data_IF_437760620873
#
_entry.id   IF_437760620873
#
_cell.length_a   1.000
_cell.length_b   1.000
_cell.length_c   1.000
_cell.angle_alpha   90.00
_cell.angle_beta   90.00
_cell.angle_gamma   90.00
#
_symmetry.space_group_name_H-M   'P 1'
#
loop_
_entity.id
_entity.type
_entity.pdbx_description
1 polymer ?
#
# COMPACT_ATOMS: atom_id res chain seq x y z
N UNK A 1 27.07 2.21 30.42
CA UNK A 1 26.82 3.11 29.34
C UNK A 1 28.14 3.24 28.25
N UNK A 2 28.95 2.71 29.37
CA UNK A 2 30.16 2.65 28.08
C UNK A 2 30.75 1.01 27.61
N UNK A 3 29.36 0.03 27.76
CA UNK A 3 29.78 -1.28 27.28
C UNK A 3 29.10 -1.15 25.95
N UNK A 4 29.78 -1.77 24.81
CA UNK A 4 29.70 -2.06 23.43
C UNK A 4 28.57 -2.57 23.46
N UNK A 5 27.77 -3.75 24.60
CA UNK A 5 27.07 -4.69 24.44
C UNK A 5 25.25 -4.37 24.76
N UNK A 6 25.27 -3.08 25.31
CA UNK A 6 24.32 -2.51 25.98
C UNK A 6 23.68 -1.50 24.92
N UNK A 7 22.34 -1.44 24.58
CA UNK A 7 21.77 -0.59 23.25
C UNK A 7 20.87 0.36 23.86
N UNK A 8 20.90 0.23 25.16
CA UNK A 8 19.60 1.22 25.55
C UNK A 8 19.52 0.74 27.42
N UNK A 9 18.98 1.46 28.02
CA UNK A 9 18.37 1.70 29.61
C UNK A 9 17.29 1.31 30.17
N UNK A 10 17.24 0.63 30.36
CA UNK A 10 15.47 0.66 31.54
C UNK A 10 15.92 0.87 32.99
N UNK A 11 15.46 1.84 33.64
CA UNK A 11 15.57 2.16 35.10
C UNK A 11 14.16 1.99 35.06
N UNK A 12 14.10 1.07 36.49
CA UNK A 12 13.08 0.87 36.84
C UNK A 12 12.87 0.86 38.80
N UNK A 13 12.09 1.78 39.47
CA UNK A 13 11.43 1.91 40.93
C UNK A 13 11.27 2.83 41.83
N UNK A 14 11.58 3.47 42.55
CA UNK A 14 11.70 4.46 43.41
C UNK A 14 12.49 5.81 42.99
N UNK A 15 13.19 5.97 42.07
CA UNK A 15 13.67 7.11 41.91
C UNK A 15 12.99 8.78 41.75
N UNK A 16 13.48 9.13 42.54
CA UNK A 16 12.41 10.71 42.66
C UNK A 16 11.89 10.50 44.17
N UNK A 17 11.58 9.43 44.41
CA UNK A 17 11.17 9.75 45.84
C UNK A 17 11.83 8.88 47.12
N UNK A 18 13.09 8.73 47.05
CA UNK A 18 13.57 8.41 48.09
C UNK A 18 14.21 9.44 49.33
N UNK A 19 14.30 10.70 49.03
CA UNK A 19 13.14 11.73 50.12
C UNK A 19 12.13 11.33 51.11
N UNK A 20 10.95 10.32 50.51
CA UNK A 20 9.75 10.49 51.22
C UNK A 20 10.39 8.46 51.65
N UNK A 21 11.03 8.05 51.45
CA UNK A 21 11.28 6.50 51.68
C UNK A 21 12.09 6.15 52.99
N UNK A 22 13.56 7.64 52.33
CA UNK A 22 14.57 7.16 53.63
C UNK A 22 14.81 8.30 54.10
N UNK A 23 14.98 9.46 53.63
CA UNK A 23 15.53 11.09 54.39
C UNK A 23 15.29 11.91 53.49
N UNK A 24 14.54 13.17 53.72
CA UNK A 24 14.48 14.60 53.29
C UNK A 24 15.81 14.66 52.53
N UNK A 25 17.52 14.91 53.38
CA UNK A 25 19.03 15.08 52.28
C UNK A 25 18.82 14.49 51.27
N UNK A 26 18.00 13.17 50.73
CA UNK A 26 18.54 12.35 49.68
C UNK A 26 17.88 13.21 48.47
N UNK A 27 17.54 13.95 48.76
CA UNK A 27 16.62 14.66 47.75
C UNK A 27 17.98 15.32 46.83
N UNK A 28 18.47 15.55 47.57
CA UNK A 28 19.44 17.15 46.97
C UNK A 28 20.93 15.60 46.42
N UNK A 29 20.62 14.47 46.84
CA UNK A 29 22.03 13.57 46.20
C UNK A 29 21.08 12.47 44.74
N UNK A 30 19.68 12.63 44.64
CA UNK A 30 18.99 12.34 43.55
C UNK A 30 18.84 13.33 42.71
N UNK A 31 18.67 14.65 42.77
CA UNK A 31 19.25 15.40 41.26
C UNK A 31 20.14 15.56 41.15
N UNK A 32 21.31 15.75 41.70
CA UNK A 32 22.62 15.83 41.34
C UNK A 32 23.17 14.22 40.19
N UNK A 33 22.30 13.17 40.88
CA UNK A 33 22.30 11.53 40.31
C UNK A 33 21.53 11.92 38.79
N UNK A 34 20.31 12.61 38.53
CA UNK A 34 19.46 13.13 37.60
C UNK A 34 20.46 13.59 36.31
N UNK A 35 21.08 14.97 37.28
CA UNK A 35 22.04 15.81 36.14
C UNK A 35 22.96 14.52 35.66
N UNK A 36 23.38 13.94 36.43
CA UNK A 36 24.85 13.10 35.61
C UNK A 36 24.21 12.12 34.71
N UNK A 37 23.13 11.31 35.29
CA UNK A 37 22.29 10.55 34.43
C UNK A 37 21.78 10.92 32.87
N UNK A 38 21.86 12.54 32.41
CA UNK A 38 21.51 13.15 31.38
C UNK A 38 22.92 13.41 31.09
N UNK A 39 23.72 13.86 31.72
CA UNK A 39 25.35 13.85 30.80
C UNK A 39 25.41 12.58 30.11
N UNK A 40 25.41 11.33 31.05
CA UNK A 40 26.20 9.92 30.83
C UNK A 40 24.93 9.68 29.53
N UNK A 41 23.52 9.67 29.19
CA UNK A 41 22.97 9.63 27.88
C UNK A 41 23.24 10.02 26.75
N UNK A 42 23.58 11.73 27.31
CA UNK A 42 23.90 12.35 25.87
C UNK A 42 25.18 11.94 25.52
N UNK A 43 26.26 11.85 26.27
CA UNK A 43 27.77 11.52 25.82
C UNK A 43 27.85 10.06 25.30
N UNK A 44 26.94 9.16 25.36
CA UNK A 44 26.73 7.60 25.10
C UNK A 44 25.70 7.82 24.15
N UNK A 45 24.59 8.52 23.61
CA UNK A 45 24.14 8.43 22.69
C UNK A 45 23.58 7.54 22.98
N UNK A 46 22.91 6.81 23.62
CA UNK A 46 22.58 5.52 24.27
C UNK A 46 20.62 6.05 25.09
N UNK A 47 19.80 5.39 24.70
CA UNK A 47 18.52 5.70 24.80
C UNK A 47 18.20 5.39 26.39
N UNK A 48 17.94 6.04 27.59
CA UNK A 48 17.53 5.76 28.65
C UNK A 48 15.88 5.91 29.10
N UNK A 49 15.06 5.13 29.30
CA UNK A 49 13.68 5.67 29.89
C UNK A 49 13.66 4.47 31.55
N UNK A 50 12.98 5.57 32.26
CA UNK A 50 12.67 5.57 33.45
C UNK A 50 11.65 5.29 33.87
N UNK A 51 10.88 4.19 34.72
CA UNK A 51 9.58 3.83 35.34
C UNK A 51 9.75 4.22 36.90
N UNK A 52 9.43 5.37 37.24
CA UNK A 52 9.13 5.34 39.28
C UNK A 52 7.62 5.30 39.65
N UNK A 53 7.43 5.39 40.18
CA UNK A 53 6.07 5.24 41.40
C UNK A 53 5.87 6.88 41.74
N UNK A 54 6.51 7.63 41.41
CA UNK A 54 6.45 8.79 41.35
C UNK A 54 6.93 9.75 40.54
N UNK A 55 6.53 9.17 39.70
CA UNK A 55 6.57 9.60 38.03
C UNK A 55 5.59 11.05 37.50
N UNK A 56 4.40 11.01 38.22
CA UNK A 56 3.49 12.15 38.55
C UNK A 56 3.36 13.08 39.58
N UNK A 57 4.41 13.23 40.60
CA UNK A 57 4.90 13.68 41.67
C UNK A 57 5.70 15.15 41.22
N UNK A 58 5.38 16.63 42.06
CA UNK A 58 6.51 18.07 41.36
C UNK A 58 7.24 17.42 42.05
N UNK A 59 8.38 16.39 41.29
CA UNK A 59 9.83 16.15 42.12
C UNK A 59 11.09 17.08 41.38
N UNK A 60 11.87 17.72 41.47
CA UNK A 60 13.07 18.32 41.01
C UNK A 60 13.92 17.33 40.51
N UNK A 61 14.17 15.80 40.81
CA UNK A 61 15.35 14.69 40.11
C UNK A 61 14.30 14.35 38.70
N UNK A 62 12.94 14.52 38.92
CA UNK A 62 12.23 14.08 37.75
C UNK A 62 12.42 15.07 36.50
N UNK A 63 12.12 16.40 37.18
CA UNK A 63 11.91 17.08 36.25
C UNK A 63 13.14 17.23 35.33
N UNK A 64 14.49 17.19 36.17
CA UNK A 64 15.45 17.32 35.33
C UNK A 64 15.98 16.65 34.45
N UNK A 65 15.27 15.03 34.37
CA UNK A 65 15.23 13.84 33.68
C UNK A 65 14.83 14.13 32.48
N UNK A 66 13.30 14.71 32.61
CA UNK A 66 12.47 15.25 31.26
C UNK A 66 12.59 16.50 30.98
N UNK A 67 13.40 17.55 31.38
CA UNK A 67 14.10 18.37 30.52
C UNK A 67 15.39 17.88 29.77
N UNK A 68 15.90 17.14 30.28
CA UNK A 68 17.39 16.52 29.94
C UNK A 68 16.82 15.63 28.46
N UNK A 69 15.84 15.31 28.07
CA UNK A 69 14.96 14.21 27.01
C UNK A 69 14.77 13.04 27.57
N UNK A 70 14.94 12.80 28.98
CA UNK A 70 14.87 11.43 29.19
C UNK A 70 13.04 11.08 29.50
N UNK A 71 13.07 10.04 29.34
CA UNK A 71 11.43 9.52 29.00
C UNK A 71 11.30 9.13 30.03
N UNK A 72 10.25 9.85 31.34
CA UNK A 72 9.84 9.15 32.74
C UNK A 72 8.23 8.94 32.52
N UNK A 73 7.67 7.72 33.27
CA UNK A 73 6.63 7.21 33.43
C UNK A 73 6.32 6.71 34.72
N UNK A 74 5.02 6.49 35.24
CA UNK A 74 4.49 6.12 36.37
C UNK A 74 4.28 4.26 35.86
N UNK A 75 4.24 3.87 34.51
CA UNK A 75 3.66 2.66 33.77
C UNK A 75 4.66 1.90 32.92
N UNK A 76 5.37 0.62 33.92
CA UNK A 76 6.26 0.03 33.53
C UNK A 76 6.29 -0.39 32.39
N UNK A 77 4.76 -0.58 31.66
CA UNK A 77 4.42 -0.87 30.08
C UNK A 77 4.49 0.02 29.17
N UNK A 78 4.32 1.48 29.93
CA UNK A 78 4.40 2.48 29.26
C UNK A 78 6.26 2.73 28.33
N UNK A 79 6.92 2.36 29.75
CA UNK A 79 8.09 2.79 29.48
C UNK A 79 8.77 2.00 28.78
N UNK A 80 8.34 0.36 28.64
CA UNK A 80 9.21 -0.86 27.79
C UNK A 80 8.53 -0.53 26.15
N UNK A 81 7.60 0.05 26.01
CA UNK A 81 6.87 0.37 25.07
C UNK A 81 7.53 1.88 24.08
N UNK A 82 7.49 2.39 25.06
CA UNK A 82 9.05 3.69 24.42
C UNK A 82 9.98 3.31 24.01
N UNK A 83 10.47 2.78 25.10
CA UNK A 83 11.84 2.70 24.78
C UNK A 83 11.97 1.70 23.03
N UNK A 84 10.88 0.80 22.98
CA UNK A 84 10.76 -0.31 22.12
C UNK A 84 10.84 0.75 20.52
N UNK A 85 10.27 1.31 20.80
CA UNK A 85 9.82 2.48 19.73
C UNK A 85 11.06 3.35 18.94
N UNK A 86 11.76 3.86 20.34
CA UNK A 86 12.88 4.68 20.14
C UNK A 86 14.15 3.66 19.26
N UNK A 87 14.09 2.42 20.02
CA UNK A 87 14.87 1.07 19.08
C UNK A 87 14.44 1.22 18.21
N UNK A 88 13.35 1.11 17.83
CA UNK A 88 12.61 0.70 16.37
C UNK A 88 12.76 1.65 15.28
N UNK A 89 13.18 2.90 15.89
CA UNK A 89 13.29 4.54 15.08
C UNK A 89 14.47 4.14 14.77
N UNK A 90 15.44 4.09 15.37
CA UNK A 90 16.85 4.17 15.23
C UNK A 90 17.50 3.07 14.20
N UNK A 91 17.21 1.72 14.89
CA UNK A 91 17.39 0.90 13.98
C UNK A 91 16.78 1.14 12.31
N UNK A 92 15.40 1.78 12.34
CA UNK A 92 14.83 2.02 11.20
C UNK A 92 15.74 2.96 10.26
N UNK A 93 16.29 3.81 11.26
CA UNK A 93 17.03 5.18 10.71
C UNK A 93 18.18 4.26 9.98
N UNK A 94 18.97 3.67 11.13
CA UNK A 94 20.32 2.95 10.02
C UNK A 94 19.80 2.06 9.00
N UNK A 95 19.18 1.54 8.43
CA UNK A 95 18.48 0.68 7.27
C UNK A 95 17.91 1.56 6.27
N UNK A 96 17.18 2.96 6.49
CA UNK A 96 17.01 3.60 5.54
C UNK A 96 18.20 4.75 4.88
N UNK A 97 19.34 4.93 5.95
CA UNK A 97 20.35 5.27 4.99
C UNK A 97 21.27 3.83 3.97
N UNK A 98 20.86 2.70 4.04
CA UNK A 98 21.53 1.98 3.20
C UNK A 98 20.51 1.59 1.37
N UNK A 99 19.14 2.44 1.94
CA UNK A 99 17.87 2.16 1.18
C UNK A 99 17.82 2.42 0.13
N UNK A 100 17.87 2.11 -1.31
CA UNK A 100 18.24 2.85 -2.42
C UNK A 100 16.71 2.99 -3.15
N UNK A 101 16.21 4.26 -3.76
CA UNK A 101 15.20 4.48 -4.37
C UNK A 101 14.97 3.26 -5.83
N UNK A 102 13.29 3.33 -5.42
CA UNK A 102 13.37 1.92 -6.82
C UNK A 102 13.35 2.95 -7.92
N UNK A 103 13.97 2.04 -8.52
CA UNK A 103 14.74 2.21 -10.57
C UNK A 103 13.65 1.59 -11.19
N UNK A 104 12.00 2.02 -12.11
CA UNK A 104 11.73 1.45 -12.80
C UNK A 104 12.41 1.55 -14.64
N UNK A 105 12.90 0.65 -14.85
CA UNK A 105 13.12 1.01 -16.45
C UNK A 105 12.01 0.69 -17.35
N UNK A 106 12.43 1.21 -18.70
CA UNK A 106 11.47 0.73 -19.74
C UNK A 106 10.81 1.47 -20.00
N UNK A 107 10.24 2.73 -19.64
CA UNK A 107 8.98 3.46 -19.87
C UNK A 107 9.24 4.11 -21.20
N UNK A 108 7.88 4.35 -21.46
CA UNK A 108 7.60 5.11 -22.65
C UNK A 108 6.95 6.51 -22.37
N UNK A 109 7.84 7.22 -21.33
CA UNK A 109 7.13 8.61 -20.91
C UNK A 109 6.40 9.26 -21.79
N UNK A 110 6.85 9.47 -23.55
CA UNK A 110 6.31 10.14 -24.06
C UNK A 110 5.05 9.56 -24.46
N UNK A 111 4.93 8.15 -24.70
CA UNK A 111 3.32 7.88 -25.15
C UNK A 111 2.34 7.92 -23.95
N UNK A 112 3.26 7.53 -22.83
CA UNK A 112 2.34 7.84 -21.23
C UNK A 112 1.53 9.31 -21.26
N UNK A 113 1.90 10.47 -21.91
CA UNK A 113 1.38 11.79 -22.06
C UNK A 113 0.96 11.92 -22.75
N UNK A 114 0.90 10.95 -24.50
CA UNK A 114 -0.16 11.35 -25.25
C UNK A 114 -1.32 10.53 -24.91
N UNK A 115 -1.45 9.60 -24.32
CA UNK A 115 -2.34 9.10 -23.74
C UNK A 115 -3.22 9.82 -22.61
N UNK A 116 -2.92 10.40 -21.36
CA UNK A 116 -3.20 11.42 -20.60
C UNK A 116 -3.84 13.03 -21.39
N UNK A 117 -3.08 13.52 -22.50
CA UNK A 117 -3.55 14.41 -23.19
C UNK A 117 -4.33 13.98 -24.47
N UNK A 118 -4.80 12.99 -25.26
CA UNK A 118 -5.74 12.61 -25.78
C UNK A 118 -7.15 12.74 -24.71
N UNK A 119 -7.21 11.83 -23.38
CA UNK A 119 -8.41 11.97 -22.45
C UNK A 119 -8.52 13.21 -22.25
N UNK A 120 -7.51 14.11 -21.47
CA UNK A 120 -7.98 15.75 -21.51
C UNK A 120 -8.44 16.52 -22.59
N UNK A 121 -7.82 15.92 -24.26
CA UNK A 121 -8.52 16.52 -25.29
C UNK A 121 -10.06 16.51 -25.51
N UNK A 122 -10.67 15.22 -25.10
CA UNK A 122 -11.79 15.00 -25.18
C UNK A 122 -13.01 14.90 -23.82
N UNK A 123 -12.33 15.98 -22.93
CA UNK A 123 -12.88 16.82 -21.90
C UNK A 123 -13.19 15.66 -20.85
N UNK A 124 -12.66 14.65 -20.83
CA UNK A 124 -12.95 13.35 -19.59
C UNK A 124 -11.84 13.52 -18.85
N UNK A 125 -12.19 13.19 -17.63
CA UNK A 125 -11.21 12.97 -16.77
C UNK A 125 -11.11 11.33 -15.95
N UNK A 126 -11.44 10.50 -16.65
CA UNK A 126 -11.54 8.84 -16.27
C UNK A 126 -10.87 8.33 -17.66
N UNK A 127 -10.33 7.64 -17.44
CA UNK A 127 -9.87 6.76 -18.60
C UNK A 127 -10.57 5.65 -18.95
N UNK A 128 -10.74 5.56 -20.24
CA UNK A 128 -11.80 4.26 -20.30
C UNK A 128 -10.86 3.10 -20.32
N UNK A 129 -11.31 1.80 -19.82
CA UNK A 129 -10.47 0.73 -19.67
C UNK A 129 -9.60 0.68 -20.70
N UNK A 130 -9.65 0.45 -22.11
CA UNK A 130 -8.58 0.45 -23.13
C UNK A 130 -7.31 1.20 -23.09
N UNK A 131 -7.72 2.77 -22.44
CA UNK A 131 -6.77 3.71 -22.16
C UNK A 131 -5.80 3.49 -20.99
N UNK A 132 -6.72 3.25 -20.04
CA UNK A 132 -6.01 2.67 -18.89
C UNK A 132 -5.19 1.40 -19.11
N UNK A 133 -5.74 0.69 -20.00
CA UNK A 133 -4.52 -0.53 -20.25
C UNK A 133 -3.25 -0.55 -21.10
N UNK A 134 -3.57 0.54 -22.24
CA UNK A 134 -2.29 1.29 -22.90
C UNK A 134 -1.44 2.27 -22.08
N UNK A 135 -1.90 2.72 -21.02
CA UNK A 135 -1.02 3.49 -20.08
C UNK A 135 -0.25 2.32 -19.16
N UNK A 136 -1.12 1.61 -18.59
CA UNK A 136 -0.53 0.35 -18.20
C UNK A 136 1.25 -0.43 -18.66
N UNK A 137 0.40 -0.99 -19.91
CA UNK A 137 1.43 -1.51 -20.54
C UNK A 137 2.43 -0.30 -20.79
N UNK A 138 2.70 1.11 -21.30
CA UNK A 138 3.60 1.67 -21.48
C UNK A 138 4.58 1.83 -20.49
N UNK A 139 4.24 1.25 -18.77
CA UNK A 139 4.94 1.42 -18.09
C UNK A 139 5.46 -0.34 -17.35
N UNK A 140 5.26 -1.12 -18.50
CA UNK A 140 5.23 -2.33 -18.15
C UNK A 140 4.55 -3.25 -17.57
N UNK A 141 3.60 -2.91 -17.23
CA UNK A 141 2.35 -3.71 -16.35
C UNK A 141 1.82 -4.61 -17.69
N UNK A 142 2.07 -5.80 -17.63
CA UNK A 142 1.68 -6.48 -18.38
C UNK A 142 0.21 -7.15 -18.17
N UNK A 143 -0.86 -7.04 -19.05
CA UNK A 143 -2.26 -7.41 -18.85
C UNK A 143 -2.26 -8.97 -20.09
N UNK A 144 -3.43 -9.08 -19.72
CA UNK A 144 -4.13 -10.07 -20.45
C UNK A 144 -4.71 -9.66 -21.76
N UNK A 145 -4.29 -10.08 -23.20
CA UNK A 145 -4.75 -9.56 -24.40
C UNK A 145 -6.60 -9.04 -24.58
N UNK A 146 -6.76 -8.42 -24.63
CA UNK A 146 -8.13 -7.91 -25.17
C UNK A 146 -8.47 -7.37 -26.14
N UNK A 147 -9.77 -7.53 -26.54
CA UNK A 147 -9.99 -6.92 -28.25
C UNK A 147 -11.95 -6.13 -27.79
N UNK A 148 -11.66 -5.08 -28.22
CA UNK A 148 -12.88 -4.24 -27.94
C UNK A 148 -13.81 -4.41 -29.02
N UNK A 149 -15.07 -4.90 -28.72
CA UNK A 149 -16.19 -5.74 -29.70
C UNK A 149 -17.40 -4.50 -30.05
N UNK A 150 -18.03 -4.63 -31.13
CA UNK A 150 -18.98 -3.63 -31.03
C UNK A 150 -20.03 -4.18 -31.64
N UNK A 151 -20.23 -5.69 -32.03
CA UNK A 151 -20.66 -6.32 -32.07
C UNK A 151 -21.19 -7.81 -31.56
N UNK A 152 -22.03 -8.67 -31.17
CA UNK A 152 -22.16 -9.85 -30.32
C UNK A 152 -21.22 -10.84 -31.73
N UNK A 153 -21.20 -10.88 -32.85
CA UNK A 153 -20.56 -11.39 -33.92
C UNK A 153 -18.60 -11.20 -33.45
N UNK A 154 -18.17 -10.10 -33.33
CA UNK A 154 -17.18 -9.67 -32.51
C UNK A 154 -16.38 -10.15 -31.70
N UNK A 155 -17.28 -10.09 -30.67
CA UNK A 155 -17.40 -10.86 -29.19
C UNK A 155 -17.05 -11.80 -29.36
N UNK A 156 -17.88 -12.96 -29.93
CA UNK A 156 -17.93 -14.15 -30.30
C UNK A 156 -16.22 -14.43 -31.04
N UNK A 157 -16.25 -13.87 -32.10
CA UNK A 157 -14.76 -14.14 -32.97
C UNK A 157 -13.40 -13.84 -32.22
N UNK A 158 -13.42 -12.78 -31.31
CA UNK A 158 -12.54 -12.54 -30.34
C UNK A 158 -11.93 -13.41 -29.45
N UNK A 159 -13.60 -13.97 -28.54
CA UNK A 159 -13.37 -14.82 -27.81
C UNK A 159 -13.26 -16.46 -28.27
N UNK A 160 -13.25 -16.69 -29.61
CA UNK A 160 -12.63 -17.71 -29.88
C UNK A 160 -11.32 -17.81 -30.49
N UNK A 161 -10.83 -16.86 -31.05
CA UNK A 161 -8.85 -16.66 -31.12
C UNK A 161 -8.47 -16.70 -29.96
N UNK A 162 -8.92 -15.81 -28.72
CA UNK A 162 -8.73 -16.01 -27.24
C UNK A 162 -8.47 -17.27 -26.36
N UNK A 163 -9.45 -18.18 -26.94
CA UNK A 163 -10.25 -19.33 -25.83
C UNK A 163 -10.84 -19.21 -25.05
N UNK A 164 -11.86 -20.23 -24.98
CA UNK A 164 -12.60 -19.94 -23.26
C UNK A 164 -11.75 -20.28 -22.41
N UNK A 165 -12.20 -20.35 -21.18
CA UNK A 165 -13.46 -19.45 -21.00
C UNK A 165 -13.25 -17.66 -21.09
N UNK A 166 -14.17 -16.80 -21.27
CA UNK A 166 -13.46 -15.42 -21.28
C UNK A 166 -14.49 -14.39 -20.20
N UNK A 167 -14.35 -13.35 -20.48
CA UNK A 167 -14.82 -12.15 -19.74
C UNK A 167 -15.15 -11.14 -20.65
N UNK A 168 -16.47 -10.97 -20.68
CA UNK A 168 -16.61 -9.74 -20.97
C UNK A 168 -17.20 -8.38 -20.51
N UNK A 169 -16.50 -6.85 -20.57
CA UNK A 169 -16.87 -6.10 -19.60
C UNK A 169 -17.36 -5.05 -20.44
N UNK A 170 -18.43 -3.86 -20.23
CA UNK A 170 -19.12 -2.80 -20.95
C UNK A 170 -18.02 -2.29 -20.92
N UNK A 171 -17.47 -0.95 -22.15
CA UNK A 171 -16.41 0.32 -22.49
C UNK A 171 -17.48 1.21 -22.51
N UNK A 172 -17.72 2.29 -21.91
CA UNK A 172 -18.67 3.45 -21.62
C UNK A 172 -17.69 4.35 -20.29
N UNK A 173 -17.45 5.76 -21.13
CA UNK A 173 -16.57 6.93 -20.28
C UNK A 173 -17.94 7.26 -19.19
N UNK A 174 -19.49 6.86 -19.34
CA UNK A 174 -20.09 7.65 -18.12
C UNK A 174 -20.39 6.27 -16.94
N UNK A 175 -19.90 4.90 -17.15
CA UNK A 175 -20.27 3.87 -16.75
C UNK A 175 -18.89 3.41 -16.06
N UNK A 176 -18.34 4.04 -14.45
CA UNK A 176 -17.50 3.90 -13.61
C UNK A 176 -17.28 2.55 -13.23
N UNK A 177 -18.52 2.26 -12.79
CA UNK A 177 -18.65 1.01 -11.66
C UNK A 177 -19.77 -0.04 -12.40
N UNK A 178 -18.48 -0.98 -13.18
CA UNK A 178 -19.30 -1.58 -14.35
C UNK A 178 -20.37 -3.14 -14.16
N UNK A 179 -19.79 -3.69 -12.96
CA UNK A 179 -20.24 -4.63 -12.01
C UNK A 179 -21.59 -4.30 -11.18
N UNK A 180 -22.25 -2.88 -10.63
CA UNK A 180 -23.24 -2.29 -10.45
C UNK A 180 -24.48 -2.38 -11.70
N UNK A 181 -23.72 -2.13 -12.58
CA UNK A 181 -24.69 -2.16 -13.39
C UNK A 181 -25.00 -3.29 -14.85
N UNK A 182 -24.37 -4.68 -13.99
CA UNK A 182 -24.38 -5.15 -14.57
C UNK A 182 -23.63 -6.02 -15.80
N UNK A 183 -22.63 -5.21 -16.11
CA UNK A 183 -21.73 -4.76 -17.06
C UNK A 183 -20.22 -5.87 -17.38
N UNK A 184 -20.65 -6.60 -16.50
CA UNK A 184 -19.68 -7.59 -16.61
C UNK A 184 -20.13 -9.20 -16.28
N UNK A 185 -19.69 -9.70 -17.05
CA UNK A 185 -19.95 -11.13 -17.32
C UNK A 185 -18.89 -12.24 -17.32
N UNK A 186 -18.52 -12.95 -16.97
CA UNK A 186 -17.93 -13.73 -16.31
C UNK A 186 -17.57 -15.28 -16.61
N UNK A 187 -16.42 -16.34 -17.10
CA UNK A 187 -17.04 -17.57 -17.05
C UNK A 187 -17.75 -18.03 -18.03
N UNK A 188 -17.66 -17.29 -19.73
CA UNK A 188 -18.25 -17.46 -20.63
C UNK A 188 -17.49 -18.77 -21.31
N UNK A 189 -18.19 -19.89 -22.28
CA UNK A 189 -17.56 -20.85 -22.41
C UNK A 189 -17.82 -21.30 -23.36
N UNK A 190 -18.55 -20.12 -24.42
CA UNK A 190 -18.80 -20.75 -26.00
C UNK A 190 -19.38 -19.42 -26.48
N UNK A 191 -19.56 -19.38 -28.07
CA UNK A 191 -19.84 -18.94 -28.46
C UNK A 191 -21.19 -18.12 -28.72
N UNK A 192 -22.24 -18.72 -28.35
CA UNK A 192 -23.57 -18.47 -28.29
C UNK A 192 -23.49 -17.64 -26.66
N UNK A 193 -22.93 -18.26 -25.97
CA UNK A 193 -23.24 -17.41 -24.89
C UNK A 193 -22.45 -15.84 -24.32
N UNK A 194 -21.52 -15.89 -25.02
CA UNK A 194 -20.50 -14.67 -25.57
C UNK A 194 -21.43 -13.52 -26.09
N UNK A 195 -22.35 -14.21 -27.24
CA UNK A 195 -23.33 -13.35 -27.43
C UNK A 195 -24.59 -12.86 -27.06
N UNK A 196 -24.88 -13.45 -26.23
CA UNK A 196 -26.39 -13.41 -25.29
C UNK A 196 -25.63 -12.38 -24.39
N UNK A 197 -24.79 -12.55 -23.66
CA UNK A 197 -23.90 -11.92 -22.71
C UNK A 197 -23.74 -10.44 -23.12
N UNK A 198 -23.17 -10.32 -24.36
CA UNK A 198 -22.98 -9.06 -25.06
C UNK A 198 -23.93 -8.26 -25.50
N UNK A 199 -25.65 -8.89 -25.57
CA UNK A 199 -26.43 -8.14 -26.18
C UNK A 199 -26.96 -7.48 -24.88
N UNK A 200 -27.19 -8.70 -23.72
CA UNK A 200 -27.67 -8.14 -22.03
C UNK A 200 -26.79 -6.88 -21.46
N UNK A 201 -25.23 -7.38 -21.29
CA UNK A 201 -24.14 -6.33 -21.03
C UNK A 201 -25.11 -4.71 -21.72
N UNK A 202 -24.96 -4.33 -23.04
CA UNK A 202 -25.17 -3.42 -24.02
C UNK A 202 -26.62 -3.12 -23.61
N UNK A 203 -27.46 -3.66 -23.43
CA UNK A 203 -29.02 -3.42 -22.92
C UNK A 203 -29.29 -2.93 -21.58
N UNK A 204 -28.53 -3.04 -20.88
CA UNK A 204 -28.17 -2.92 -19.39
C UNK A 204 -27.72 -1.61 -19.01
N UNK A 205 -26.38 -1.23 -19.41
CA UNK A 205 -25.86 -0.45 -20.01
C UNK A 205 -26.22 0.96 -20.55
N UNK A 206 -27.28 0.74 -21.95
CA UNK A 206 -27.88 1.61 -22.69
C UNK A 206 -29.32 2.27 -21.33
N UNK A 207 -29.34 1.07 -20.24
CA UNK A 207 -30.69 2.29 -19.15
C UNK A 207 -29.79 2.98 -18.74
N UNK A 208 -28.09 3.29 -18.08
CA UNK A 208 -27.93 3.88 -17.03
C UNK A 208 -26.88 4.62 -18.05
N UNK A 209 -26.93 4.63 -19.24
CA UNK A 209 -25.52 5.48 -20.36
C UNK A 209 -26.03 5.84 -21.43
N UNK A 210 -26.08 6.73 -21.74
CA UNK A 210 -26.19 7.17 -23.47
C UNK A 210 -24.98 7.32 -24.37
N UNK A 211 -23.80 6.46 -24.05
CA UNK A 211 -22.56 6.47 -24.74
C UNK A 211 -21.58 5.05 -24.29
N UNK A 212 -22.43 4.14 -24.83
CA UNK A 212 -21.58 2.61 -24.76
C UNK A 212 -20.68 2.49 -26.01
N UNK A 213 -19.06 2.56 -25.88
CA UNK A 213 -18.70 2.19 -27.17
C UNK A 213 -18.41 0.94 -27.65
N UNK A 214 -18.83 0.00 -26.54
CA UNK A 214 -18.90 -1.24 -26.66
C UNK A 214 -18.17 -2.46 -25.51
N UNK A 215 -18.01 -3.60 -25.82
CA UNK A 215 -18.08 -4.48 -24.79
C UNK A 215 -16.12 -5.27 -25.26
N UNK A 216 -15.19 -4.89 -24.14
CA UNK A 216 -14.08 -5.38 -23.96
C UNK A 216 -14.33 -6.92 -23.63
N UNK A 217 -13.61 -7.48 -24.86
CA UNK A 217 -13.51 -9.19 -24.29
C UNK A 217 -12.02 -9.47 -23.85
N UNK A 218 -11.96 -10.27 -23.14
CA UNK A 218 -10.67 -10.83 -22.36
C UNK A 218 -10.52 -12.01 -22.23
N UNK A 219 -9.46 -12.83 -21.91
CA UNK A 219 -9.90 -14.63 -21.42
C UNK A 219 -9.84 -14.24 -19.86
N UNK A 220 -10.32 -15.23 -19.51
CA UNK A 220 -10.86 -15.86 -17.82
C UNK A 220 -9.28 -15.65 -17.23
N UNK A 221 -8.81 -15.24 -16.43
CA UNK A 221 -7.51 -14.84 -15.45
C UNK A 221 -8.05 -16.49 -14.43
N UNK A 222 -6.57 -17.03 -14.50
CA UNK A 222 -6.48 -18.05 -14.15
C UNK A 222 -6.32 -17.73 -12.15
N UNK A 223 -6.71 -18.85 -11.89
CA UNK A 223 -7.03 -18.84 -10.22
C UNK A 223 -5.70 -18.67 -9.35
N UNK A 224 -5.50 -17.51 -8.66
CA UNK A 224 -4.92 -17.08 -7.84
C UNK A 224 -5.21 -16.00 -6.77
N UNK A 225 -4.25 -15.61 -6.11
CA UNK A 225 -4.96 -15.00 -4.31
C UNK A 225 -4.91 -13.24 -5.67
N UNK A 226 -6.47 -12.82 -4.70
CA UNK A 226 -6.61 -11.28 -5.34
C UNK A 226 -6.46 -10.47 -4.67
N UNK A 227 -5.39 -9.49 -5.10
CA UNK A 227 -4.89 -8.65 -4.46
C UNK A 227 -5.31 -7.08 -5.36
N UNK A 228 -5.15 -6.15 -4.05
CA UNK A 228 -5.52 -4.73 -4.72
C UNK A 228 -4.24 -4.11 -4.59
N UNK A 229 -4.21 -3.09 -5.71
CA UNK A 229 -2.98 -2.04 -6.01
C UNK A 229 -3.52 -0.88 -6.59
N UNK A 230 -3.29 0.37 -5.47
CA UNK A 230 -3.72 1.57 -5.79
C UNK A 230 -3.20 2.48 -5.56
N UNK A 231 -3.35 3.79 -6.22
CA UNK A 231 -2.55 4.71 -5.99
C UNK A 231 -2.98 6.22 -5.96
N UNK A 232 -3.28 7.20 -4.90
CA UNK A 232 -4.21 8.47 -4.84
C UNK A 232 -2.95 9.39 -4.80
N UNK A 233 -3.31 10.60 -4.95
CA UNK A 233 -3.07 12.09 -4.87
C UNK A 233 -3.43 12.49 -4.16
N UNK A 234 -2.77 12.28 -2.45
CA UNK A 234 -2.79 13.38 -1.36
C UNK A 234 -2.69 14.54 -1.31
N UNK A 235 -3.25 15.33 -1.01
CA UNK A 235 -3.23 16.92 -1.22
C UNK A 235 -1.87 17.37 -0.06
N UNK A 236 -1.63 16.32 0.85
CA UNK A 236 -0.68 17.12 1.52
C UNK A 236 0.94 16.41 1.68
N UNK A 237 0.56 14.72 0.98
CA UNK A 237 1.65 13.67 1.20
C UNK A 237 2.44 13.15 -0.49
N UNK A 238 0.93 13.98 -1.35
CA UNK A 238 1.54 14.04 -2.79
C UNK A 238 1.34 12.71 -3.10
N UNK A 239 1.39 11.81 -4.52
CA UNK A 239 1.16 10.60 -4.55
C UNK A 239 1.35 9.47 -3.49
N UNK A 240 0.36 8.56 -3.22
CA UNK A 240 0.72 7.63 -1.96
C UNK A 240 0.08 6.35 -3.08
N UNK A 241 0.93 5.52 -2.78
CA UNK A 241 0.45 3.93 -3.31
C UNK A 241 0.02 3.41 -1.95
N UNK A 242 -0.89 1.99 -2.24
CA UNK A 242 -1.92 1.06 -1.85
C UNK A 242 -1.57 0.03 -1.77
N UNK A 243 -1.27 -1.10 -0.73
CA UNK A 243 -1.43 -1.99 -1.38
C UNK A 243 -2.36 -3.27 -0.09
N UNK A 244 -3.28 -4.35 -0.31
CA UNK A 244 -4.05 -5.14 0.33
C UNK A 244 -4.28 -6.62 -0.49
N UNK A 245 -4.81 -7.53 0.01
CA UNK A 245 -5.72 -8.26 -0.37
C UNK A 245 -7.35 -8.33 -1.02
N UNK A 246 -7.27 -8.52 -1.70
CA UNK A 246 -8.72 -8.57 -2.45
C UNK A 246 -9.99 -8.86 -1.82
N UNK A 247 -10.87 -8.55 -2.33
CA UNK A 247 -12.00 -9.42 -1.84
C UNK A 247 -12.68 -9.07 -0.69
N UNK A 248 -12.81 -9.71 0.42
CA UNK A 248 -13.63 -9.49 1.99
C UNK A 248 -12.38 -8.85 2.16
N UNK A 249 -10.94 -9.05 2.74
CA UNK A 249 -10.16 -9.08 3.20
C UNK A 249 -9.72 -6.83 3.10
N UNK A 250 -10.41 -6.35 2.03
CA UNK A 250 -10.46 -4.75 1.76
C UNK A 250 -11.32 -4.62 2.28
N UNK A 251 -12.55 -4.75 2.02
CA UNK A 251 -14.37 -4.18 1.88
C UNK A 251 -14.05 -4.36 3.43
N UNK A 252 -14.06 -5.47 4.21
CA UNK A 252 -14.97 -5.64 5.80
C UNK A 252 -13.35 -5.51 6.45
N UNK A 253 -12.12 -6.05 6.59
CA UNK A 253 -11.38 -5.16 7.34
C UNK A 253 -10.25 -4.32 7.33
N UNK A 254 -10.14 -3.89 5.83
CA UNK A 254 -9.32 -2.33 5.73
C UNK A 254 -7.94 -2.86 5.62
N UNK A 255 -7.48 -4.47 5.59
CA UNK A 255 -6.42 -4.94 5.66
C UNK A 255 -5.43 -4.58 4.48
N UNK A 256 -4.73 -3.07 4.55
CA UNK A 256 -3.97 -2.44 3.56
C UNK A 256 -2.83 -1.59 4.14
N UNK A 257 -1.75 -1.34 3.58
CA UNK A 257 -0.67 -0.77 3.51
C UNK A 257 -0.31 0.60 2.59
N UNK A 258 0.50 1.94 3.08
CA UNK A 258 0.01 2.90 2.27
C UNK A 258 2.00 3.27 2.42
N UNK A 259 2.39 3.54 1.25
CA UNK A 259 3.73 4.48 0.93
C UNK A 259 3.61 5.81 0.31
N UNK A 260 4.03 6.75 0.98
CA UNK A 260 4.93 8.08 -0.40
C UNK A 260 5.92 7.75 -0.98
N UNK A 261 5.06 8.13 -1.75
CA UNK A 261 6.28 7.86 -3.17
C UNK A 261 6.86 9.22 -3.70
N UNK A 262 8.48 9.31 -3.85
CA UNK A 262 9.03 7.90 -4.48
C UNK A 262 9.38 6.91 -2.96
N UNK A 263 9.35 5.51 -4.22
CA UNK A 263 9.91 4.21 -3.32
C UNK A 263 11.42 4.30 -2.66
N UNK A 264 11.73 3.42 -1.61
CA UNK A 264 12.49 3.03 -1.43
C UNK A 264 12.69 1.48 -1.71
N UNK A 265 13.41 0.57 -2.02
CA UNK A 265 13.64 -0.86 -1.99
C UNK A 265 12.99 -1.42 -0.95
N UNK A 266 13.34 -0.99 0.24
CA UNK A 266 12.63 -1.63 1.70
C UNK A 266 11.37 -1.42 1.74
N UNK A 267 10.70 -0.35 1.10
CA UNK A 267 9.25 -0.16 1.16
C UNK A 267 8.66 -1.16 0.76
N UNK A 268 8.86 -1.69 -0.79
CA UNK A 268 8.34 -2.34 -1.36
C UNK A 268 8.23 -3.70 -0.47
N UNK A 269 8.85 -4.27 0.04
CA UNK A 269 9.28 -5.52 0.89
C UNK A 269 8.15 -5.10 2.01
N UNK A 270 8.54 -4.35 2.61
CA UNK A 270 7.38 -3.79 4.16
C UNK A 270 6.63 -3.74 3.33
N UNK A 271 6.00 -2.97 2.59
CA UNK A 271 4.05 -2.96 2.61
C UNK A 271 3.46 -4.28 2.35
N UNK A 272 3.94 -5.11 1.64
CA UNK A 272 3.60 -6.03 1.28
C UNK A 272 3.82 -7.38 2.64
N UNK A 273 4.63 -7.13 3.20
CA UNK A 273 4.54 -7.88 4.46
C UNK A 273 4.19 -7.21 5.93
N UNK A 274 3.71 -6.37 5.58
CA UNK A 274 2.67 -5.44 7.01
C UNK A 274 1.00 -5.56 7.12
N UNK A 275 0.73 -6.18 6.09
CA UNK A 275 -1.08 -6.52 6.34
C UNK A 275 -0.90 -7.57 7.14
N UNK A 276 -1.92 -7.69 7.84
CA UNK A 276 -2.43 -9.24 8.57
C UNK A 276 -2.46 -9.87 7.53
N UNK A 277 -3.10 -10.27 6.47
CA UNK A 277 -3.02 -11.37 5.82
C UNK A 277 -2.10 -12.15 4.97
N UNK A 278 -0.77 -11.45 5.14
CA UNK A 278 0.29 -11.76 4.54
C UNK A 278 0.79 -12.96 4.35
N UNK A 279 0.29 -13.60 5.03
CA UNK A 279 0.66 -15.04 5.64
C UNK A 279 0.08 -16.08 4.40
N UNK A 280 -1.25 -15.49 3.98
CA UNK A 280 -1.72 -16.01 2.54
C UNK A 280 -1.05 -15.95 1.65
N UNK A 281 -0.28 -14.95 1.07
CA UNK A 281 1.10 -15.08 0.16
C UNK A 281 1.81 -15.93 0.44
N UNK A 282 2.00 -16.41 1.38
CA UNK A 282 3.30 -17.56 1.98
C UNK A 282 2.88 -18.32 1.63
N UNK A 283 1.37 -18.77 1.24
CA UNK A 283 0.94 -20.19 1.08
C UNK A 283 0.35 -20.54 2.32
N UNK A 284 -1.06 -21.02 2.54
CA UNK A 284 -1.00 -21.27 3.76
C UNK A 284 -2.16 -22.65 3.28
N UNK A 285 -2.25 -23.78 4.08
CA UNK A 285 -3.17 -25.14 4.13
C UNK A 285 -2.72 -26.16 3.17
N UNK A 286 -1.68 -25.93 2.80
CA UNK A 286 -0.98 -26.76 1.68
C UNK A 286 -0.94 -26.06 0.22
N UNK A 287 -0.98 -25.13 0.10
CA UNK A 287 -1.09 -24.39 -1.27
C UNK A 287 0.32 -23.81 -1.31
N UNK A 288 0.82 -23.38 -2.17
CA UNK A 288 2.21 -23.11 -2.45
C UNK A 288 2.17 -21.57 -2.24
N UNK A 289 3.51 -20.75 -2.46
CA UNK A 289 3.51 -19.60 -2.19
C UNK A 289 3.30 -18.77 -3.04
N UNK A 290 2.67 -17.35 -3.24
CA UNK A 290 2.67 -16.46 -4.19
C UNK A 290 3.68 -15.74 -4.87
N UNK A 291 3.80 -15.36 -5.95
CA UNK A 291 4.65 -14.69 -7.14
C UNK A 291 4.64 -13.20 -5.60
N UNK A 292 5.31 -12.88 -4.88
CA UNK A 292 5.59 -11.53 -4.22
C UNK A 292 6.13 -10.95 -5.31
N UNK A 293 7.44 -11.14 -5.85
CA UNK A 293 8.36 -10.34 -6.15
C UNK A 293 7.74 -9.50 -7.59
N UNK A 294 6.90 -10.26 -8.30
CA UNK A 294 5.93 -9.78 -9.44
C UNK A 294 4.66 -8.91 -8.60
N UNK A 295 3.92 -9.57 -7.50
CA UNK A 295 3.42 -7.79 -7.19
C UNK A 295 4.30 -6.79 -6.74
N UNK A 296 5.23 -6.91 -5.74
CA UNK A 296 6.00 -5.40 -5.92
C UNK A 296 6.24 -5.40 -7.39
N UNK A 297 7.00 -5.58 -8.21
CA UNK A 297 7.03 -5.04 -9.82
C UNK A 297 6.14 -4.30 -10.02
N UNK A 298 4.72 -4.50 -9.60
CA UNK A 298 3.17 -3.69 -9.97
C UNK A 298 3.51 -2.69 -9.18
N UNK A 299 3.37 -3.02 -7.71
CA UNK A 299 3.74 -1.64 -7.35
C UNK A 299 4.50 -0.49 -7.45
N UNK A 300 5.84 -0.78 -7.37
CA UNK A 300 6.99 0.07 -8.30
C UNK A 300 6.15 0.59 -9.51
N UNK A 301 5.90 -0.03 -10.31
CA UNK A 301 5.42 0.91 -12.13
C UNK A 301 4.06 1.74 -11.49
N UNK A 302 3.66 1.30 -10.92
CA UNK A 302 2.15 2.16 -10.24
C UNK A 302 2.75 3.79 -9.69
N UNK A 303 3.51 3.27 -8.63
CA UNK A 303 4.04 3.91 -7.73
C UNK A 303 4.93 5.35 -8.78
N UNK A 304 5.98 4.73 -9.77
CA UNK A 304 6.49 5.75 -10.55
C UNK A 304 5.76 5.99 -11.89
N UNK A 305 4.58 5.98 -11.91
CA UNK A 305 3.34 6.49 -12.51
C UNK A 305 3.06 7.56 -11.93
N UNK A 306 2.90 7.54 -10.74
CA UNK A 306 2.40 8.51 -9.77
C UNK A 306 3.43 10.03 -9.35
N UNK A 307 5.08 9.33 -9.77
CA UNK A 307 5.93 10.36 -10.16
C UNK A 307 5.89 11.03 -11.30
N UNK A 308 5.65 10.22 -12.67
CA UNK A 308 6.02 10.98 -13.74
C UNK A 308 4.73 11.60 -14.36
N UNK A 309 3.30 11.36 -14.22
CA UNK A 309 2.20 11.51 -14.33
C UNK A 309 1.64 12.97 -13.32
N UNK A 310 2.17 14.15 -12.92
CA UNK A 310 1.02 14.99 -11.77
C UNK A 310 -0.40 14.86 -12.52
N UNK A 311 -0.70 14.60 -13.90
CA UNK A 311 -2.68 14.81 -13.64
C UNK A 311 -2.76 13.26 -13.43
N UNK A 312 -2.65 12.68 -13.31
CA UNK A 312 -3.26 11.30 -12.56
C UNK A 312 -3.44 11.26 -11.09
N UNK A 313 -4.61 11.82 -10.60
CA UNK A 313 -5.32 11.89 -9.23
C UNK A 313 -5.09 10.69 -8.65
N UNK A 314 -5.80 9.21 -9.30
CA UNK A 314 -5.99 7.86 -8.62
C UNK A 314 -5.79 6.88 -9.81
N UNK A 315 -5.38 6.04 -9.19
CA UNK A 315 -5.51 4.24 -10.03
C UNK A 315 -5.74 3.40 -9.52
N UNK A 316 -6.66 2.54 -9.69
CA UNK A 316 -6.83 1.40 -9.48
C UNK A 316 -6.77 0.40 -9.75
N UNK A 317 -6.20 -0.93 -9.72
CA UNK A 317 -5.99 -2.43 -10.25
C UNK A 317 -6.95 -2.98 -9.11
N UNK A 318 -7.88 -3.78 -9.74
CA UNK A 318 -8.76 -4.37 -8.94
C UNK A 318 -9.45 -5.32 -9.42
N UNK A 319 -9.41 -6.98 -9.54
CA UNK A 319 -8.39 -7.29 -8.79
C UNK A 319 -6.87 -7.13 -9.72
N UNK A 320 -5.91 -7.52 -8.73
CA UNK A 320 -4.62 -8.38 -9.43
C UNK A 320 -4.67 -9.64 -8.66
N UNK A 321 -4.44 -10.24 -9.71
CA UNK A 321 -4.35 -11.60 -9.20
C UNK A 321 -3.29 -12.25 -9.19
N UNK A 322 -2.35 -13.02 -7.85
CA UNK A 322 -0.92 -13.28 -7.50
C UNK A 322 -1.15 -14.74 -7.75
N UNK A 323 -0.21 -15.15 -8.76
CA UNK A 323 0.06 -16.36 -8.57
C UNK A 323 0.87 -17.00 -8.12
N UNK A 324 1.34 -18.53 -8.37
CA UNK A 324 3.03 -19.38 -7.82
C UNK A 324 3.90 -18.02 -8.64
N UNK A 325 3.77 -18.03 -10.42
CA UNK A 325 4.50 -17.45 -11.02
C UNK A 325 3.77 -16.66 -11.88
N UNK A 326 4.37 -15.32 -11.28
CA UNK A 326 3.57 -13.95 -12.00
C UNK A 326 2.35 -13.70 -11.42
N UNK A 327 1.92 -12.11 -11.70
CA UNK A 327 0.41 -11.88 -11.13
C UNK A 327 -0.17 -11.29 -12.46
N UNK A 328 -1.05 -10.99 -12.65
CA UNK A 328 -2.44 -10.91 -13.74
C UNK A 328 -3.27 -9.41 -13.54
N UNK A 329 -2.88 -8.42 -13.55
CA UNK A 329 -4.18 -7.22 -13.68
C UNK A 329 -5.36 -7.80 -14.52
N UNK A 330 -6.07 -7.73 -14.15
CA UNK A 330 -7.61 -8.68 -14.47
C UNK A 330 -8.16 -7.22 -14.96
N UNK A 331 -8.65 -5.97 -13.92
CA UNK A 331 -9.27 -4.56 -14.44
C UNK A 331 -8.62 -3.22 -13.97
N UNK A 332 -8.54 -2.27 -14.73
CA UNK A 332 -7.74 -1.39 -14.69
C UNK A 332 -8.67 0.14 -14.77
N UNK A 333 -8.70 0.97 -13.87
CA UNK A 333 -9.29 2.60 -13.45
C UNK A 333 -8.18 3.43 -13.43
N UNK A 334 -7.86 4.67 -14.02
CA UNK A 334 -7.27 5.83 -13.59
C UNK A 334 -8.29 6.89 -13.87
N UNK A 335 -7.97 7.68 -12.70
CA UNK A 335 -8.53 9.18 -12.92
C UNK A 335 -7.39 10.36 -13.18
N UNK A 336 -7.52 11.24 -13.93
CA UNK A 336 -7.22 12.64 -13.61
C UNK A 336 -7.75 13.68 -12.73
N UNK A 337 -6.77 14.67 -12.68
CA UNK A 337 -6.92 15.63 -11.43
C UNK A 337 -7.47 16.89 -12.20
#
# INVERSE_FOLDING_TARGET
MEEETVDCLYMTGFFGGFKEIIAPHVAELEEKAARELVRLVREAGKPLVVHTSFANEPIKALEILREGGIFVTPSSERAAQGLAQMVRFFLRREELKEARPVEVTGVDSERARKIIEGVKASGRRNLLETEARELLEVYGVKMPPAVLAESPEEAAEAASVMGFPVVLKVVSPQILHKSEVGGVKLDLKGEEEVKDAFEEIVKRAREVSSEVLGVLVTPMAARGQECIVGLVRDRQFGPVVMFGLGGVFVEVLKDVSFRVVPLMDLDLQEMVREIRGYRILEGIRGEPPKDVEALTEIIARVAQMGVDLPEVKEIDLNPVIVHEQGATVVDARAILG
#
